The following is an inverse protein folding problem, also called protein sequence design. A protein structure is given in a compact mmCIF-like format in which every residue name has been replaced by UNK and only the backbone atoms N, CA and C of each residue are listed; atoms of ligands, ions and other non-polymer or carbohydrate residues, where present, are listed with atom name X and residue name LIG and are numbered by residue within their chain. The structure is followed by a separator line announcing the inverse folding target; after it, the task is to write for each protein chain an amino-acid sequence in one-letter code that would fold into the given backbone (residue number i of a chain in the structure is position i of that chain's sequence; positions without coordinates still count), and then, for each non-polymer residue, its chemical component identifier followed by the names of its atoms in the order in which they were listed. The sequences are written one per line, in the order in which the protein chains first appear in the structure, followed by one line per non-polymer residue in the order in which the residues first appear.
data_IF_152427848674
#
_entry.id   IF_152427848674
#
_cell.length_a   1.000
_cell.length_b   1.000
_cell.length_c   1.000
_cell.angle_alpha   90.00
_cell.angle_beta   90.00
_cell.angle_gamma   90.00
#
_symmetry.space_group_name_H-M   'P 1'
#
loop_
_entity.id
_entity.type
_entity.pdbx_description
1 polymer ?
#
# COMPACT_ATOMS: atom_id res chain seq x y z
N UNK A 1 -29.66 -5.61 -8.88
CA UNK A 1 -29.23 -5.06 -9.77
C UNK A 1 -28.83 -3.06 -9.74
N UNK A 2 -27.81 -2.51 -10.38
CA UNK A 2 -27.93 -0.99 -10.32
C UNK A 2 -28.30 -0.55 -11.75
N UNK A 3 -29.34 0.03 -12.43
CA UNK A 3 -28.95 0.58 -13.43
C UNK A 3 -27.94 1.76 -13.18
N UNK A 4 -27.39 2.71 -14.54
CA UNK A 4 -26.61 3.37 -14.18
C UNK A 4 -26.84 4.16 -15.79
N UNK A 5 -27.85 5.31 -15.46
CA UNK A 5 -28.11 6.01 -16.73
C UNK A 5 -27.51 7.25 -16.83
N UNK A 6 -26.77 7.31 -17.99
CA UNK A 6 -26.28 8.76 -18.69
C UNK A 6 -26.78 8.83 -20.19
N UNK A 7 -27.68 9.64 -20.36
CA UNK A 7 -28.17 10.42 -21.22
C UNK A 7 -27.11 11.42 -22.06
N UNK A 8 -26.81 11.02 -23.20
CA UNK A 8 -25.91 11.14 -24.84
C UNK A 8 -26.63 11.24 -25.74
N UNK A 9 -26.97 12.52 -26.61
CA UNK A 9 -27.49 12.86 -27.63
C UNK A 9 -28.86 12.23 -27.72
N UNK A 10 -29.10 12.35 -28.60
CA UNK A 10 -30.51 11.70 -29.03
C UNK A 10 -31.04 10.31 -29.34
N UNK A 11 -30.02 9.37 -28.85
CA UNK A 11 -30.46 8.16 -28.85
C UNK A 11 -29.21 7.25 -27.81
N UNK A 12 -30.50 6.67 -27.25
CA UNK A 12 -29.92 6.24 -25.89
C UNK A 12 -29.28 4.44 -26.43
N UNK A 13 -28.51 4.03 -26.16
CA UNK A 13 -27.72 2.53 -26.43
C UNK A 13 -28.25 1.87 -24.99
N UNK A 14 -28.59 0.82 -24.51
CA UNK A 14 -27.97 -0.79 -23.81
C UNK A 14 -27.70 -1.19 -23.96
N UNK A 15 -26.28 -1.48 -22.97
CA UNK A 15 -24.95 -2.59 -22.67
C UNK A 15 -25.65 -3.24 -21.45
N UNK A 16 -25.43 -4.52 -21.54
CA UNK A 16 -25.36 -5.57 -20.34
C UNK A 16 -23.94 -5.32 -20.11
N UNK A 17 -23.45 -5.29 -19.18
CA UNK A 17 -22.27 -5.61 -18.67
C UNK A 17 -21.88 -6.04 -17.21
N UNK A 18 -21.31 -7.35 -17.45
CA UNK A 18 -20.94 -8.36 -16.68
C UNK A 18 -22.11 -9.42 -16.41
N UNK A 19 -22.90 -9.53 -17.42
CA UNK A 19 -23.74 -10.27 -17.20
C UNK A 19 -23.69 -11.78 -17.99
N UNK A 20 -22.73 -12.15 -18.04
CA UNK A 20 -22.48 -13.62 -19.18
C UNK A 20 -21.89 -14.13 -17.66
N UNK A 21 -22.19 -15.24 -18.01
CA UNK A 21 -21.61 -16.57 -17.13
C UNK A 21 -20.04 -16.56 -16.84
N UNK A 22 -19.48 -15.87 -17.53
CA UNK A 22 -17.95 -15.70 -17.26
C UNK A 22 -17.96 -14.80 -15.87
N UNK A 23 -18.70 -13.81 -16.14
CA UNK A 23 -18.37 -12.77 -14.88
C UNK A 23 -18.43 -13.47 -13.86
N UNK A 24 -19.35 -14.51 -13.00
CA UNK A 24 -20.03 -15.49 -12.07
C UNK A 24 -18.83 -16.68 -12.04
N UNK A 25 -18.24 -17.48 -13.13
CA UNK A 25 -16.70 -17.83 -13.63
C UNK A 25 -15.50 -17.22 -12.86
N UNK A 26 -15.43 -16.14 -13.04
CA UNK A 26 -14.49 -15.13 -12.70
C UNK A 26 -14.44 -14.89 -11.33
N UNK A 27 -16.01 -14.91 -10.87
CA UNK A 27 -16.09 -14.71 -9.46
C UNK A 27 -16.09 -15.66 -8.45
N UNK A 28 -15.59 -17.02 -9.08
CA UNK A 28 -15.27 -18.17 -7.96
C UNK A 28 -13.82 -17.80 -7.35
N UNK A 29 -13.75 -18.52 -6.64
CA UNK A 29 -13.14 -17.43 -5.50
C UNK A 29 -11.78 -18.24 -5.97
N UNK A 30 -10.83 -17.69 -6.12
CA UNK A 30 -9.47 -18.05 -6.62
C UNK A 30 -8.60 -18.08 -5.40
N UNK A 31 -8.60 -18.55 -4.82
CA UNK A 31 -6.98 -18.33 -3.67
C UNK A 31 -5.72 -17.71 -3.88
N UNK A 32 -5.72 -16.66 -3.81
CA UNK A 32 -4.53 -15.83 -4.35
C UNK A 32 -3.69 -15.92 -3.61
N UNK A 33 -2.45 -16.47 -3.91
CA UNK A 33 -1.08 -16.47 -3.47
C UNK A 33 0.00 -15.36 -2.66
N UNK A 34 0.32 -14.68 -1.33
CA UNK A 34 1.33 -13.56 -1.46
C UNK A 34 2.55 -14.73 -2.02
N UNK A 35 3.39 -14.01 -3.18
CA UNK A 35 4.77 -14.58 -3.35
C UNK A 35 5.92 -14.14 -3.04
N UNK A 36 5.54 -12.56 -2.75
CA UNK A 36 6.41 -11.67 -1.94
C UNK A 36 6.47 -10.62 -1.46
N UNK A 37 6.59 -10.26 -0.42
CA UNK A 37 6.40 -8.33 0.10
C UNK A 37 7.94 -7.76 0.17
N UNK A 38 8.30 -6.61 -0.31
CA UNK A 38 9.30 -5.78 -0.59
C UNK A 38 9.05 -4.50 0.21
N UNK A 39 9.50 -3.83 1.20
CA UNK A 39 9.66 -2.59 1.68
C UNK A 39 10.97 -2.46 1.96
N UNK A 40 11.66 -1.31 0.39
CA UNK A 40 12.76 -1.12 0.90
C UNK A 40 13.15 0.49 2.15
N UNK A 41 14.11 -0.17 2.92
CA UNK A 41 14.45 0.77 4.34
C UNK A 41 15.69 0.78 4.02
N UNK A 42 16.54 0.41 2.69
CA UNK A 42 18.01 0.96 2.60
C UNK A 42 18.22 2.26 1.94
N UNK A 43 19.56 2.85 2.28
CA UNK A 43 20.03 4.26 1.51
C UNK A 43 19.56 4.44 0.21
N UNK A 44 19.10 5.83 -0.18
CA UNK A 44 18.82 6.43 -1.61
C UNK A 44 19.63 7.28 -1.80
N UNK A 45 20.23 7.58 -2.58
CA UNK A 45 20.36 9.01 -2.42
C UNK A 45 19.52 9.76 -3.15
N UNK A 46 19.46 11.02 -2.33
CA UNK A 46 18.72 12.16 -2.91
C UNK A 46 19.22 13.15 -3.83
N UNK A 47 18.12 13.08 -4.71
CA UNK A 47 18.93 13.95 -5.85
C UNK A 47 18.68 15.64 -5.44
N UNK A 48 19.39 16.62 -6.34
CA UNK A 48 19.21 17.74 -6.22
C UNK A 48 17.73 18.11 -6.12
N UNK A 49 17.31 17.86 -7.51
CA UNK A 49 15.59 18.03 -7.71
C UNK A 49 14.97 17.38 -6.33
N UNK A 50 14.92 16.38 -5.69
CA UNK A 50 14.40 16.33 -4.93
C UNK A 50 14.12 16.92 -3.79
N UNK A 51 15.55 17.76 -3.78
CA UNK A 51 15.91 18.90 -2.03
C UNK A 51 15.01 19.84 -2.98
N UNK A 52 14.98 20.61 -3.77
CA UNK A 52 14.56 21.53 -4.29
C UNK A 52 12.83 21.52 -4.64
N UNK A 53 12.16 20.02 -4.57
CA UNK A 53 11.04 19.94 -4.64
C UNK A 53 10.44 19.89 -3.03
N UNK A 54 11.25 19.28 -2.34
CA UNK A 54 10.58 19.24 -1.02
C UNK A 54 10.64 20.89 -0.38
N UNK A 55 12.21 21.53 -0.75
CA UNK A 55 12.08 22.82 -0.26
C UNK A 55 10.93 23.58 -0.71
N UNK A 56 10.70 23.58 -2.15
CA UNK A 56 9.45 24.40 -2.55
C UNK A 56 8.23 23.64 -2.09
N UNK A 57 8.04 22.98 -1.26
CA UNK A 57 6.51 22.43 -0.98
C UNK A 57 6.71 22.74 0.30
N UNK A 58 7.92 23.29 1.23
CA UNK A 58 8.28 23.57 2.55
C UNK A 58 7.14 23.94 3.30
N UNK A 59 6.55 23.17 3.87
CA UNK A 59 6.02 23.81 5.04
C UNK A 59 6.64 23.40 6.59
N UNK A 60 6.73 24.21 6.95
CA UNK A 60 7.94 23.62 8.23
C UNK A 60 7.14 23.25 9.29
N UNK A 61 7.60 22.39 9.87
CA UNK A 61 7.52 21.66 10.77
C UNK A 61 6.71 22.24 12.27
N UNK A 62 5.46 22.32 12.50
CA UNK A 62 4.75 23.52 13.49
C UNK A 62 5.12 22.72 15.20
N UNK A 63 6.13 21.76 15.14
CA UNK A 63 6.29 21.52 16.41
C UNK A 63 8.30 22.13 16.40
N UNK A 64 8.92 21.37 15.35
CA UNK A 64 10.44 22.54 15.60
C UNK A 64 10.77 23.74 15.03
N UNK A 65 9.09 23.99 13.93
CA UNK A 65 9.53 25.34 13.09
C UNK A 65 10.50 25.49 12.38
N UNK A 66 11.37 24.35 12.27
CA UNK A 66 12.52 24.03 11.05
C UNK A 66 12.16 23.70 9.87
N UNK A 67 12.57 23.92 8.24
CA UNK A 67 12.32 24.07 7.05
C UNK A 67 12.48 22.31 6.83
N UNK A 68 11.79 21.52 5.79
CA UNK A 68 11.91 19.92 5.50
C UNK A 68 13.29 19.54 5.20
N UNK A 69 14.69 20.34 5.40
CA UNK A 69 15.44 20.06 4.81
C UNK A 69 16.97 19.74 6.20
N UNK A 70 17.26 18.67 6.73
CA UNK A 70 18.08 18.46 7.72
C UNK A 70 19.99 18.53 6.90
N UNK A 71 20.03 17.38 5.67
CA UNK A 71 21.41 17.77 5.47
C UNK A 71 21.44 16.80 3.86
N UNK A 72 22.23 17.83 3.66
CA UNK A 72 22.79 17.53 2.05
C UNK A 72 23.17 16.67 1.73
N UNK A 73 22.96 15.35 0.98
CA UNK A 73 23.85 14.02 0.55
C UNK A 73 22.89 13.07 1.74
N UNK A 74 22.08 13.22 2.43
CA UNK A 74 21.18 12.25 3.32
C UNK A 74 20.07 11.21 2.39
N UNK A 75 20.03 10.14 3.21
CA UNK A 75 19.33 8.80 2.76
C UNK A 75 17.95 9.34 2.56
N UNK A 76 17.25 9.03 1.78
CA UNK A 76 15.55 8.60 1.54
C UNK A 76 15.44 7.24 1.24
N UNK A 77 14.37 6.85 1.89
CA UNK A 77 13.42 5.46 2.05
C UNK A 77 12.84 5.95 0.58
N UNK A 78 12.63 4.73 -0.07
CA UNK A 78 11.69 4.34 -1.08
C UNK A 78 10.09 4.58 -0.40
N UNK A 79 9.36 5.61 -0.71
CA UNK A 79 7.70 5.68 -0.99
C UNK A 79 7.00 4.71 -0.57
N UNK A 80 7.20 3.64 -1.70
CA UNK A 80 6.39 2.06 -2.06
C UNK A 80 7.02 1.28 -1.39
N UNK A 81 5.60 -0.16 -1.12
CA UNK A 81 5.62 -1.03 -1.14
C UNK A 81 5.30 -1.83 -2.30
N UNK A 82 5.87 -3.01 -1.97
CA UNK A 82 5.02 -4.10 -3.15
C UNK A 82 4.68 -5.44 -2.56
N UNK A 83 3.79 -5.49 -3.00
CA UNK A 83 3.03 -7.13 -3.04
C UNK A 83 3.12 -7.76 -4.34
N UNK A 84 3.15 -8.93 -4.27
CA UNK A 84 3.52 -9.82 -5.38
C UNK A 84 2.28 -11.17 -5.03
N UNK A 85 1.05 -10.97 -5.85
CA UNK A 85 -0.06 -11.62 -5.45
C UNK A 85 -0.16 -12.73 -6.53
N UNK A 86 -0.02 -13.76 -6.67
CA UNK A 86 0.03 -14.72 -7.22
C UNK A 86 -1.85 -15.78 -7.84
N UNK A 87 -2.38 -15.58 -8.59
CA UNK A 87 -4.13 -15.92 -8.58
C UNK A 87 -3.36 -17.50 -9.79
N UNK A 88 -3.74 -18.41 -9.33
CA UNK A 88 -2.96 -19.91 -10.28
C UNK A 88 -4.36 -19.85 -11.14
N UNK A 89 -5.52 -19.53 -11.10
CA UNK A 89 -6.40 -19.58 -12.19
C UNK A 89 -6.84 -20.73 -11.90
N UNK A 90 -8.36 -20.59 -11.39
CA UNK A 90 -9.05 -21.79 -11.21
C UNK A 90 -10.10 -21.88 -12.01
N UNK A 91 -10.52 -22.91 -13.03
CA UNK A 91 -11.83 -23.49 -14.07
C UNK A 91 -11.05 -23.15 -15.63
N UNK A 92 -11.81 -24.01 -16.32
CA UNK A 92 -11.13 -24.49 -17.71
C UNK A 92 -10.99 -23.48 -18.59
N UNK A 93 -10.83 -22.41 -17.93
CA UNK A 93 -10.80 -20.71 -18.31
C UNK A 93 -9.32 -19.68 -17.84
N UNK A 94 -9.04 -20.55 -16.85
CA UNK A 94 -8.27 -19.72 -15.70
C UNK A 94 -6.77 -19.77 -16.13
N UNK A 95 -6.86 -18.09 -16.64
CA UNK A 95 -5.59 -17.70 -16.28
C UNK A 95 -4.49 -17.45 -15.64
N UNK A 96 -3.43 -18.55 -15.17
CA UNK A 96 -2.70 -17.99 -14.28
C UNK A 96 -2.08 -15.84 -14.42
N UNK A 97 -2.26 -15.60 -13.29
CA UNK A 97 -1.85 -14.15 -13.09
C UNK A 97 -0.88 -13.76 -12.30
N UNK A 98 -0.31 -13.09 -12.12
CA UNK A 98 0.30 -12.17 -11.11
C UNK A 98 -0.06 -10.75 -11.25
N UNK A 99 -0.24 -10.67 -9.92
CA UNK A 99 -0.74 -9.32 -9.39
C UNK A 99 0.39 -8.29 -8.67
N UNK A 100 0.89 -7.27 -9.31
CA UNK A 100 1.86 -6.22 -8.31
C UNK A 100 0.82 -5.18 -7.82
N UNK A 101 0.92 -5.40 -6.79
CA UNK A 101 0.08 -4.22 -5.75
C UNK A 101 1.42 -3.66 -5.20
N UNK A 102 1.21 -2.16 -5.63
CA UNK A 102 2.07 -1.04 -5.40
C UNK A 102 1.27 -0.83 -4.00
N UNK A 103 1.76 -0.27 -2.65
CA UNK A 103 1.41 0.59 -1.69
C UNK A 103 2.30 1.48 -1.62
N UNK A 104 1.64 3.03 -2.18
CA UNK A 104 2.14 4.05 -2.37
C UNK A 104 2.02 5.30 -1.01
N UNK A 105 2.90 6.05 -0.08
CA UNK A 105 2.67 6.97 0.47
C UNK A 105 1.96 7.98 -0.41
N UNK A 106 1.43 8.98 0.28
CA UNK A 106 0.49 10.21 -0.29
C UNK A 106 1.37 11.25 0.19
N UNK A 107 1.67 12.30 -0.40
CA UNK A 107 2.07 13.72 -0.19
C UNK A 107 1.42 14.79 0.13
N UNK A 108 -0.33 13.96 0.59
CA UNK A 108 -0.75 15.09 0.79
C UNK A 108 -0.89 15.09 2.69
N UNK A 109 -1.37 15.60 3.43
CA UNK A 109 -1.59 16.06 5.03
C UNK A 109 -1.98 14.28 5.57
N UNK A 110 -1.53 13.81 6.35
CA UNK A 110 -2.36 12.45 7.38
C UNK A 110 -1.85 11.20 7.06
N UNK A 111 -2.04 10.06 8.18
CA UNK A 111 -1.92 8.81 8.00
C UNK A 111 -2.80 7.76 7.05
N UNK A 112 -4.00 8.78 6.51
CA UNK A 112 -4.98 8.11 5.87
C UNK A 112 -4.83 7.93 4.35
N UNK A 113 -3.67 8.28 3.77
CA UNK A 113 -3.06 8.26 2.21
C UNK A 113 -2.22 7.27 1.96
N UNK A 114 -2.33 6.35 2.47
CA UNK A 114 -1.89 5.18 1.70
C UNK A 114 -3.09 4.58 0.43
N UNK A 115 -1.99 4.28 -0.66
CA UNK A 115 -3.21 4.13 -1.81
C UNK A 115 -2.25 2.40 -2.12
N UNK A 116 -3.57 1.49 -2.67
CA UNK A 116 -3.11 0.20 -2.87
C UNK A 116 -3.77 0.53 -4.63
N UNK A 117 -2.39 -0.29 -5.27
CA UNK A 117 -2.55 0.08 -7.16
C UNK A 117 -2.34 -1.27 -7.18
N UNK A 118 -2.90 -2.01 -7.46
CA UNK A 118 -2.45 -3.47 -8.40
C UNK A 118 -2.91 -2.86 -9.51
N UNK A 119 -1.85 -3.99 -10.39
CA UNK A 119 -1.37 -3.90 -11.71
C UNK A 119 -1.52 -5.38 -11.97
N UNK A 120 -1.51 -5.82 -13.19
CA UNK A 120 -1.05 -7.27 -13.73
C UNK A 120 -0.23 -7.18 -14.51
N UNK A 121 0.81 -7.84 -13.69
CA UNK A 121 2.32 -7.92 -14.67
C UNK A 121 2.25 -8.37 -15.80
N UNK A 122 3.26 -8.12 -16.67
CA UNK A 122 3.38 -8.41 -18.14
C UNK A 122 2.53 -7.71 -19.12
N UNK A 123 1.98 -6.96 -18.50
CA UNK A 123 0.75 -5.98 -19.18
C UNK A 123 0.79 -4.72 -18.78
N UNK A 124 1.76 -3.93 -19.64
CA UNK A 124 1.94 -2.24 -19.29
C UNK A 124 0.62 -1.47 -19.10
N UNK A 125 -0.34 -1.55 -19.47
CA UNK A 125 -1.85 -0.51 -19.60
C UNK A 125 -2.23 -1.15 -18.61
N UNK A 126 -2.74 -2.58 -18.28
CA UNK A 126 -4.04 -3.30 -17.20
C UNK A 126 -3.49 -2.63 -15.23
N UNK A 127 -3.67 -1.10 -15.26
CA UNK A 127 -4.00 -0.96 -14.24
C UNK A 127 -5.43 -1.24 -13.81
N UNK A 128 -5.75 -2.37 -12.89
CA UNK A 128 -7.14 -2.17 -12.23
C UNK A 128 -7.17 -1.02 -11.45
N UNK A 129 -7.81 -0.60 -10.30
CA UNK A 129 -8.49 0.76 -9.64
C UNK A 129 -7.68 0.39 -8.81
N UNK A 130 -8.12 1.61 -7.85
CA UNK A 130 -7.40 1.62 -6.44
C UNK A 130 -8.66 1.65 -5.53
N UNK A 131 -7.56 0.64 -4.37
CA UNK A 131 -8.30 0.62 -3.30
C UNK A 131 -8.33 1.71 -2.20
N UNK A 132 -9.59 2.38 -1.90
CA UNK A 132 -9.22 3.20 -1.19
C UNK A 132 -8.90 3.28 0.47
N UNK A 133 -8.27 3.67 0.92
CA UNK A 133 -7.98 3.56 2.46
C UNK A 133 -8.67 2.95 3.44
N UNK A 134 -9.76 3.48 3.80
CA UNK A 134 -11.58 3.32 3.94
C UNK A 134 -11.74 1.85 3.91
N UNK A 135 -11.44 1.28 2.39
CA UNK A 135 -12.00 0.10 2.28
C UNK A 135 -10.79 -0.73 2.22
N UNK A 136 -9.55 -0.50 2.27
CA UNK A 136 -9.03 -1.00 2.89
C UNK A 136 -8.91 -1.80 4.61
N UNK A 137 -8.71 -0.43 5.10
CA UNK A 137 -9.07 -0.37 6.62
C UNK A 137 -9.86 -0.94 7.10
N UNK A 138 -11.01 -1.44 6.37
CA UNK A 138 -12.23 -2.77 6.54
C UNK A 138 -12.23 -3.34 6.56
N UNK A 139 -11.72 -4.19 5.23
CA UNK A 139 -10.62 -5.54 5.15
C UNK A 139 -10.05 -6.05 6.09
N UNK A 140 -8.94 -4.68 6.03
CA UNK A 140 -7.87 -5.27 7.95
C UNK A 140 -9.03 -5.61 9.13
N UNK A 141 -10.14 -4.66 9.18
CA UNK A 141 -10.58 -4.86 10.70
C UNK A 141 -11.47 -6.24 10.36
N UNK A 142 -12.32 -6.76 9.26
CA UNK A 142 -12.47 -7.94 9.15
C UNK A 142 -12.01 -9.19 9.30
N UNK A 143 -10.34 -8.85 8.86
CA UNK A 143 -9.58 -9.84 9.41
C UNK A 143 -8.58 -9.67 10.69
N UNK A 144 -9.17 -9.19 11.50
CA UNK A 144 -8.78 -8.96 12.68
C UNK A 144 -7.27 -8.34 12.44
N UNK A 145 -6.82 -7.28 11.20
CA UNK A 145 -5.12 -6.76 11.46
C UNK A 145 -5.06 -5.70 12.24
N UNK A 146 -6.26 -5.11 12.83
CA UNK A 146 -6.03 -3.59 13.45
C UNK A 146 -5.18 -3.93 14.51
N UNK A 147 -5.26 -4.60 14.97
CA UNK A 147 -4.69 -4.75 16.58
C UNK A 147 -2.52 -4.84 16.15
N UNK A 148 -2.42 -5.20 15.50
CA UNK A 148 -0.79 -5.61 14.61
C UNK A 148 -0.69 -3.99 14.11
N UNK A 149 -1.78 -3.42 13.68
CA UNK A 149 -1.42 -1.73 12.47
C UNK A 149 -1.38 -0.97 13.34
N UNK A 150 -2.39 -0.58 14.34
CA UNK A 150 -2.30 0.50 15.22
C UNK A 150 -3.48 0.10 16.68
N UNK A 151 -2.23 -0.14 17.08
CA UNK A 151 -2.40 -1.28 18.69
C UNK A 151 -2.92 0.42 19.35
N UNK A 152 -2.59 1.32 19.26
CA UNK A 152 -2.90 2.43 19.88
C UNK A 152 -2.51 3.60 18.47
N UNK A 153 -3.06 5.27 19.11
CA UNK A 153 -2.57 6.22 18.85
C UNK A 153 -1.44 6.61 18.12
N UNK A 154 -0.71 6.53 18.92
CA UNK A 154 0.55 6.23 18.74
C UNK A 154 2.34 6.22 18.05
N UNK A 155 1.66 5.03 17.16
CA UNK A 155 2.47 3.92 17.06
C UNK A 155 2.92 4.36 15.32
N UNK A 156 2.39 5.66 14.73
CA UNK A 156 2.82 6.56 13.58
C UNK A 156 3.37 8.03 14.12
N UNK A 157 4.82 7.78 14.84
CA UNK A 157 5.05 9.17 14.79
C UNK A 157 5.37 10.02 13.57
N UNK A 158 5.17 11.49 13.94
CA UNK A 158 5.75 12.26 12.54
C UNK A 158 6.54 13.10 12.53
N UNK A 159 7.25 12.69 13.45
CA UNK A 159 8.66 13.46 14.52
C UNK A 159 9.37 12.35 14.82
N UNK A 160 11.14 13.16 14.59
CA UNK A 160 12.26 12.08 15.04
C UNK A 160 12.54 12.05 16.41
N UNK A 161 11.93 12.81 16.93
CA UNK A 161 11.75 12.75 18.79
C UNK A 161 10.42 11.68 19.26
N UNK A 162 9.55 11.78 18.25
CA UNK A 162 8.32 10.73 18.98
C UNK A 162 8.90 9.40 18.33
N UNK A 163 9.50 9.24 17.52
CA UNK A 163 9.99 8.29 17.01
C UNK A 163 11.66 7.41 17.67
N UNK A 164 11.35 7.07 18.99
CA UNK A 164 12.20 7.17 19.95
C UNK A 164 11.23 6.21 21.50
N UNK A 165 12.32 5.55 22.42
CA UNK A 165 11.45 5.04 23.46
C UNK A 165 10.66 3.50 22.71
N UNK A 166 9.88 3.69 23.55
CA UNK A 166 8.88 2.08 23.16
C UNK A 166 8.61 2.03 21.83
N UNK A 167 8.16 2.86 21.21
CA UNK A 167 7.80 3.16 20.05
C UNK A 167 8.95 2.45 18.53
N UNK A 168 10.21 3.26 19.09
CA UNK A 168 11.39 2.86 18.28
C UNK A 168 12.14 1.08 18.18
N UNK A 169 11.69 0.67 20.01
CA UNK A 169 11.39 -0.84 20.37
C UNK A 169 10.56 -1.75 19.76
N UNK A 170 9.59 -1.31 19.17
CA UNK A 170 8.79 -1.89 19.14
C UNK A 170 9.13 -2.18 17.12
N UNK A 171 9.11 -0.89 16.78
CA UNK A 171 9.71 -1.24 15.49
C UNK A 171 10.73 -1.90 14.80
N UNK A 172 11.69 -2.06 16.19
CA UNK A 172 13.32 -2.78 15.74
C UNK A 172 12.68 -4.61 16.38
N UNK A 173 11.88 -4.79 17.09
CA UNK A 173 10.82 -6.02 16.67
C UNK A 173 10.14 -6.48 15.45
N UNK A 174 9.51 -5.31 15.67
CA UNK A 174 8.37 -5.63 14.10
C UNK A 174 9.42 -6.39 12.77
N UNK A 175 10.76 -5.36 12.19
CA UNK A 175 11.30 -5.28 11.34
C UNK A 175 12.02 -6.99 11.79
N UNK A 176 12.43 -6.74 13.06
CA UNK A 176 13.51 -8.20 13.35
C UNK A 176 12.72 -9.53 12.51
N UNK A 177 11.37 -9.58 13.73
CA UNK A 177 10.38 -10.56 12.98
C UNK A 177 10.02 -11.38 11.97
N UNK A 178 9.76 -9.75 10.94
CA UNK A 178 9.59 -10.06 9.23
C UNK A 178 10.90 -10.54 8.32
N UNK A 179 12.43 -9.74 9.08
CA UNK A 179 13.63 -10.22 8.20
C UNK A 179 13.77 -11.64 8.91
N UNK A 180 13.61 -12.31 10.23
CA UNK A 180 13.93 -13.65 10.71
C UNK A 180 13.36 -14.55 9.90
N UNK A 181 11.56 -14.02 9.87
CA UNK A 181 10.75 -15.07 9.16
C UNK A 181 11.13 -15.03 7.24
N UNK A 182 12.10 -14.44 7.07
CA UNK A 182 12.05 -13.77 5.27
C UNK A 182 10.55 -13.09 4.87
N UNK A 183 9.86 -13.04 5.75
CA UNK A 183 8.70 -12.29 4.83
C UNK A 183 8.66 -11.57 3.87
N UNK A 184 9.51 -10.53 4.60
CA UNK A 184 9.15 -9.05 3.77
C UNK A 184 11.23 -8.53 3.06
N UNK A 185 11.10 -8.61 2.44
CA UNK A 185 12.53 -8.04 1.59
C UNK A 185 12.64 -6.40 1.78
N UNK A 186 13.55 -6.14 2.72
CA UNK A 186 14.18 -4.88 3.13
C UNK A 186 14.80 -4.26 2.25
N UNK A 187 15.78 -4.81 1.24
CA UNK A 187 16.77 -4.53 0.51
C UNK A 187 17.97 -4.83 0.75
N UNK A 188 18.75 -5.34 -0.21
CA UNK A 188 20.03 -6.20 0.08
C UNK A 188 20.38 -5.34 0.97
N UNK A 189 21.74 -5.84 1.97
CA UNK A 189 22.22 -5.94 2.99
C UNK A 189 21.78 -5.21 4.25
N UNK A 190 20.36 -4.80 4.38
CA UNK A 190 19.79 -4.35 5.13
C UNK A 190 19.48 -4.68 6.47
N UNK A 191 20.32 -5.00 7.56
CA UNK A 191 19.72 -5.36 8.83
C UNK A 191 18.63 -4.26 9.62
N UNK A 192 18.74 -4.74 11.27
CA UNK A 192 17.56 -4.04 11.52
C UNK A 192 18.08 -2.69 12.20
N UNK A 193 19.57 -2.29 12.75
CA UNK A 193 20.13 -1.12 12.70
C UNK A 193 19.80 -0.27 11.64
N UNK A 194 20.39 -0.72 10.76
CA UNK A 194 20.58 -0.10 9.06
C UNK A 194 18.86 0.59 8.57
N UNK A 195 18.19 -0.36 8.84
CA UNK A 195 16.63 -0.16 8.97
C UNK A 195 16.46 0.72 9.56
N UNK A 196 16.51 1.01 11.09
CA UNK A 196 16.26 2.47 11.91
C UNK A 196 17.00 3.23 11.53
N UNK A 197 17.87 3.33 11.23
CA UNK A 197 18.84 4.59 10.84
C UNK A 197 18.34 5.10 10.01
N UNK A 198 18.16 4.38 9.12
CA UNK A 198 17.53 5.05 7.23
C UNK A 198 16.29 5.49 7.99
N UNK A 199 15.36 5.13 8.94
CA UNK A 199 14.20 5.52 9.15
C UNK A 199 14.29 6.78 9.78
N UNK A 200 14.97 6.98 10.82
CA UNK A 200 15.24 7.89 11.55
C UNK A 200 15.66 9.34 10.56
N UNK A 201 16.55 9.06 9.93
CA UNK A 201 17.20 10.09 9.08
C UNK A 201 16.38 10.81 7.64
N UNK A 202 15.41 9.67 7.53
CA UNK A 202 13.80 9.76 6.55
C UNK A 202 13.37 11.26 7.25
N UNK A 203 13.00 11.17 8.45
CA UNK A 203 12.54 12.03 9.44
C UNK A 203 13.01 13.24 9.63
N UNK A 204 14.71 13.16 9.50
CA UNK A 204 15.37 14.06 9.75
C UNK A 204 15.12 15.54 8.53
N UNK A 205 15.49 13.74 7.19
CA UNK A 205 15.83 14.74 5.81
C UNK A 205 14.67 15.76 6.00
N UNK A 206 13.25 15.01 6.25
CA UNK A 206 11.70 15.70 5.79
C UNK A 206 10.69 16.34 6.69
N UNK A 207 11.66 16.60 7.78
CA UNK A 207 11.05 17.44 9.22
C UNK A 207 10.06 18.21 8.51
N UNK A 208 10.00 19.03 7.79
CA UNK A 208 8.83 19.96 6.93
C UNK A 208 7.51 18.81 6.59
N UNK A 209 7.74 17.73 6.24
CA UNK A 209 7.18 17.30 5.45
C UNK A 209 7.16 15.75 6.41
N UNK A 210 6.74 15.70 7.12
CA UNK A 210 6.98 14.21 8.45
C UNK A 210 6.02 13.02 7.86
N UNK A 211 4.90 13.19 6.90
CA UNK A 211 4.25 11.98 6.25
C UNK A 211 5.08 11.05 5.88
N UNK A 212 6.49 11.60 4.68
CA UNK A 212 7.44 10.58 4.43
C UNK A 212 8.02 9.73 4.85
N UNK A 213 7.88 9.88 6.09
CA UNK A 213 8.86 8.50 7.17
C UNK A 213 7.76 8.29 7.68
N UNK A 214 6.20 8.88 7.75
CA UNK A 214 5.34 8.37 8.69
C UNK A 214 4.46 7.24 7.85
N UNK A 215 4.49 7.60 6.12
CA UNK A 215 3.97 6.78 5.56
C UNK A 215 4.67 5.26 5.50
N UNK A 216 5.69 5.48 5.43
CA UNK A 216 6.99 4.45 5.85
C UNK A 216 6.22 3.75 6.80
N UNK A 217 6.33 3.97 8.15
CA UNK A 217 5.73 3.37 9.71
C UNK A 217 4.70 2.50 9.36
N UNK A 218 3.77 3.34 8.29
CA UNK A 218 2.49 2.32 8.34
C UNK A 218 2.60 1.42 7.35
N UNK A 219 3.31 1.16 6.05
CA UNK A 219 3.73 0.22 5.38
C UNK A 219 4.33 -0.68 6.06
N UNK A 220 5.27 -0.67 7.82
CA UNK A 220 5.15 -1.49 7.49
C UNK A 220 4.45 -2.37 8.62
N UNK A 221 3.56 -1.24 9.36
CA UNK A 221 2.57 -1.92 9.86
C UNK A 221 1.98 -2.95 9.06
N UNK A 222 1.38 -2.67 8.29
CA UNK A 222 0.64 -2.91 7.11
C UNK A 222 1.20 -4.49 7.03
N UNK A 223 2.60 -4.43 6.53
CA UNK A 223 3.06 -5.58 6.34
C UNK A 223 3.10 -6.34 7.67
N UNK A 224 3.67 -6.13 8.47
CA UNK A 224 3.66 -6.90 10.04
C UNK A 224 1.84 -7.71 10.60
N UNK A 225 0.65 -6.95 9.95
CA UNK A 225 -0.29 -6.93 10.04
C UNK A 225 -0.30 -8.18 9.14
N UNK A 226 -0.63 -8.45 7.62
CA UNK A 226 -0.33 -9.59 7.31
C UNK A 226 0.51 -10.49 7.43
N UNK A 227 1.93 -10.47 7.90
CA UNK A 227 2.39 -11.40 8.33
C UNK A 227 2.07 -12.38 9.49
N UNK A 228 1.09 -11.23 10.55
CA UNK A 228 0.29 -12.19 11.73
C UNK A 228 -1.10 -13.07 11.36
N UNK A 229 -1.53 -12.87 10.33
CA UNK A 229 -1.95 -13.60 9.36
C UNK A 229 -1.54 -15.63 9.26
N UNK A 230 -2.31 -16.00 9.62
CA UNK A 230 -2.05 -17.80 8.98
C UNK A 230 -2.54 -17.46 7.28
N UNK A 231 -1.33 -18.12 6.86
CA UNK A 231 -1.52 -18.90 5.35
C UNK A 231 -2.96 -18.60 4.52
N UNK A 232 -3.64 -19.17 5.28
CA UNK A 232 -4.69 -19.04 4.48
C UNK A 232 -5.71 -17.69 4.92
N UNK A 233 -5.74 -17.05 6.01
CA UNK A 233 -6.75 -15.71 6.18
C UNK A 233 -5.60 -14.95 5.58
N UNK A 234 -4.47 -14.67 5.16
CA UNK A 234 -3.26 -14.17 4.39
C UNK A 234 -3.57 -13.63 2.84
N UNK A 235 -3.94 -15.44 2.17
CA UNK A 235 -4.35 -15.66 0.74
C UNK A 235 -6.07 -15.22 1.14
N UNK A 236 -6.72 -15.25 1.84
CA UNK A 236 -8.21 -14.71 1.85
C UNK A 236 -8.10 -13.16 1.57
N UNK A 237 -7.50 -12.90 2.39
CA UNK A 237 -6.96 -10.92 2.24
C UNK A 237 -6.84 -10.93 0.97
N UNK A 238 -5.81 -11.06 0.49
CA UNK A 238 -4.89 -10.92 -1.30
C UNK A 238 -6.17 -10.77 -1.54
N UNK A 239 -6.87 -12.11 -1.76
CA UNK A 239 -7.96 -12.05 -2.52
C UNK A 239 -8.89 -11.04 -2.78
N UNK A 240 -9.32 -10.72 -1.80
CA UNK A 240 -10.59 -9.61 -1.25
C UNK A 240 -9.64 -8.51 -1.71
N UNK A 241 -8.44 -7.98 -1.89
CA UNK A 241 -7.64 -6.95 -1.78
C UNK A 241 -7.79 -6.16 -3.28
N UNK A 242 -7.37 -7.44 -3.99
CA UNK A 242 -7.42 -7.70 -5.67
C UNK A 242 -9.02 -7.28 -5.61
N UNK A 243 -10.12 -8.09 -5.53
CA UNK A 243 -11.45 -7.96 -5.56
C UNK A 243 -11.61 -6.74 -5.81
N UNK A 244 -11.51 -6.02 -4.38
CA UNK A 244 -11.97 -4.99 -4.53
C UNK A 244 -11.46 -3.93 -5.02
N UNK A 245 -9.94 -3.41 -5.20
CA UNK A 245 -9.48 -2.84 -5.50
C UNK A 245 -9.83 -2.88 -7.56
N UNK A 246 -10.41 -4.19 -7.88
CA UNK A 246 -10.74 -4.56 -9.61
C UNK A 246 -12.20 -3.55 -9.46
N UNK A 247 -13.29 -3.31 -8.12
CA UNK A 247 -14.35 -3.35 -8.49
C UNK A 247 -14.28 -2.01 -7.98
N UNK A 248 -13.37 -1.32 -7.34
CA UNK A 248 -13.73 0.44 -7.47
C UNK A 248 -13.36 0.93 -8.53
N UNK A 249 -12.29 0.12 -9.40
CA UNK A 249 -11.36 0.77 -11.03
C UNK A 249 -12.73 0.44 -12.23
N UNK A 250 -13.77 -0.47 -11.73
CA UNK A 250 -14.34 -0.78 -13.11
C UNK A 250 -16.00 -1.12 -12.72
N UNK A 251 -16.67 -0.53 -11.30
CA UNK A 251 -18.02 -0.72 -10.96
C UNK A 251 -18.26 -2.65 -10.78
N UNK A 252 -17.80 -3.09 -10.90
CA UNK A 252 -18.15 -4.90 -10.78
C UNK A 252 -20.00 -4.89 -10.35
N UNK A 253 -20.34 -5.72 -10.60
CA UNK A 253 -21.65 -6.08 -10.75
C UNK A 253 -22.40 -6.27 -11.94
N UNK A 254 -23.70 -7.10 -12.10
CA UNK A 254 -24.07 -6.83 -13.54
C UNK A 254 -24.84 -5.80 -13.59
N UNK A 255 -24.39 -5.10 -14.58
CA UNK A 255 -25.34 -3.98 -14.74
C UNK A 255 -25.33 -3.13 -15.96
N UNK A 256 -26.59 -2.62 -16.41
CA UNK A 256 -27.09 -2.29 -17.76
C UNK A 256 -26.43 -0.81 -17.72
N UNK A 257 -25.95 -0.45 -18.58
CA UNK A 257 -25.34 0.64 -19.12
C UNK A 257 -26.27 1.63 -20.08
N UNK A 258 -26.85 2.27 -20.18
CA UNK A 258 -27.57 3.44 -21.39
C UNK A 258 -26.83 4.25 -21.55
N UNK A 259 -26.36 4.69 -22.83
CA UNK A 259 -25.67 5.24 -23.39
C UNK A 259 -26.14 6.60 -24.38
#
# INVERSE_FOLDING_TARGET
MGISLKKIGNKATYKEINVTGKFFRNMQVTHMTLKSARCELGAKKITEKQIADALARGKENPRTGLPGLGKVGAVTLSQDTVLMIFDPGIGPEGKKTTYKVQIKGNNSTGFSNLKWEPTIVGKSSARMGKATVALVLDLMKVYGMMKYYEPDNKVFPDDQTDFSGKVLTEYKTIIKEMMDARFVNFGPGVDVETAIINIRETFNIYRGQPWVASSKLQQIRFLYSLFKLSPQERSDFCTSLIFTAGKEGKRYGPYGKIF
#
